data_IF_223249544346
#
_entry.id   IF_223249544346
#
_cell.length_a   1.000
_cell.length_b   1.000
_cell.length_c   1.000
_cell.angle_alpha   90.00
_cell.angle_beta   90.00
_cell.angle_gamma   90.00
#
_symmetry.space_group_name_H-M   'P 1'
#
loop_
_entity.id
_entity.type
_entity.pdbx_description
1 polymer ?
#
# COMPACT_ATOMS: atom_id res chain seq x y z
N UNK A 1 -29.92 5.77 -11.28
CA UNK A 1 -29.39 5.06 -9.86
C UNK A 1 -28.03 5.58 -10.08
N UNK A 2 -27.84 6.25 -8.92
CA UNK A 2 -26.19 6.90 -8.54
C UNK A 2 -25.44 5.62 -8.88
N UNK A 3 -24.36 5.68 -9.30
CA UNK A 3 -23.15 5.01 -8.97
C UNK A 3 -21.94 5.92 -8.42
N UNK A 4 -22.08 6.49 -7.79
CA UNK A 4 -21.20 7.33 -7.09
C UNK A 4 -20.18 6.36 -6.26
N UNK A 5 -19.57 5.69 -7.09
CA UNK A 5 -18.19 5.16 -6.97
C UNK A 5 -17.26 6.61 -6.53
N UNK A 6 -17.35 6.77 -5.54
CA UNK A 6 -16.23 7.92 -5.08
C UNK A 6 -14.91 7.06 -5.52
N UNK A 7 -14.19 8.25 -6.46
CA UNK A 7 -12.85 7.91 -7.36
C UNK A 7 -11.90 8.23 -6.56
N UNK A 8 -12.13 7.07 -4.95
CA UNK A 8 -11.01 6.72 -4.41
C UNK A 8 -9.24 7.18 -4.90
N UNK A 9 -8.64 8.51 -4.92
CA UNK A 9 -7.29 8.55 -5.44
C UNK A 9 -6.72 7.52 -5.13
N UNK A 10 -6.23 6.74 -6.44
CA UNK A 10 -5.58 5.56 -6.16
C UNK A 10 -3.97 6.51 -5.61
N UNK A 11 -3.64 6.19 -5.04
CA UNK A 11 -2.30 6.18 -4.56
C UNK A 11 -1.26 5.16 -4.30
N UNK A 12 -0.57 5.42 -5.09
CA UNK A 12 0.34 3.89 -5.73
C UNK A 12 1.56 4.13 -5.45
N UNK A 13 2.36 3.39 -4.71
CA UNK A 13 4.08 3.72 -4.32
C UNK A 13 4.81 2.91 -4.91
N UNK A 14 5.67 2.32 -6.14
CA UNK A 14 6.94 1.89 -6.12
C UNK A 14 7.83 1.68 -5.00
N UNK A 15 8.00 0.63 -4.66
CA UNK A 15 8.97 0.09 -4.09
C UNK A 15 10.86 0.73 -4.18
N UNK A 16 10.86 1.26 -3.57
CA UNK A 16 12.15 1.55 -3.51
C UNK A 16 13.28 0.73 -2.80
N UNK A 17 14.78 0.56 -2.88
CA UNK A 17 15.80 -0.13 -2.00
C UNK A 17 15.55 0.97 -0.46
N UNK A 18 15.22 0.10 0.35
CA UNK A 18 14.97 0.39 1.89
C UNK A 18 13.80 0.40 2.87
N UNK A 19 12.98 0.26 1.59
CA UNK A 19 11.54 0.50 1.74
C UNK A 19 11.29 -0.64 2.32
N UNK A 20 10.22 -0.22 3.86
CA UNK A 20 9.55 -1.11 4.32
C UNK A 20 8.01 -1.26 4.22
N UNK A 21 6.54 -1.94 4.90
CA UNK A 21 5.46 -1.83 4.22
C UNK A 21 5.15 -0.65 5.69
N UNK A 22 5.53 -0.99 6.87
CA UNK A 22 5.73 0.31 8.18
C UNK A 22 5.85 1.47 7.44
N UNK A 23 7.20 1.96 6.86
CA UNK A 23 7.64 3.27 6.60
C UNK A 23 6.50 3.88 5.61
N UNK A 24 6.23 2.75 4.46
CA UNK A 24 5.09 3.36 3.18
C UNK A 24 4.05 3.45 3.97
N UNK A 25 3.58 2.67 4.71
CA UNK A 25 2.21 2.70 5.71
C UNK A 25 2.50 3.95 6.85
N UNK A 26 3.21 4.54 7.58
CA UNK A 26 3.92 5.35 8.16
C UNK A 26 3.73 6.87 7.33
N UNK A 27 3.98 6.78 6.38
CA UNK A 27 3.93 7.94 5.11
C UNK A 27 2.49 8.49 5.06
N UNK A 28 1.88 7.24 4.58
CA UNK A 28 0.71 7.29 3.90
C UNK A 28 -0.40 7.74 5.04
N UNK A 29 -0.40 7.04 6.13
CA UNK A 29 -1.78 7.07 7.19
C UNK A 29 -0.90 7.22 8.42
N UNK A 30 0.04 8.06 8.31
CA UNK A 30 0.65 8.86 10.06
C UNK A 30 1.23 7.33 10.94
N UNK A 31 0.47 6.23 10.56
CA UNK A 31 0.89 5.41 11.61
C UNK A 31 1.50 4.07 11.37
N UNK A 32 2.45 3.58 11.15
CA UNK A 32 3.47 2.22 10.53
C UNK A 32 2.41 0.85 11.04
N UNK A 33 1.98 1.42 12.15
CA UNK A 33 0.90 -0.52 12.00
C UNK A 33 -0.02 -0.64 11.14
N UNK A 34 -0.80 0.72 9.98
CA UNK A 34 -1.16 0.05 9.35
C UNK A 34 -0.92 -0.24 7.98
N UNK A 35 0.32 -0.86 8.43
CA UNK A 35 1.01 -1.63 7.10
C UNK A 35 0.36 -2.93 6.74
N UNK A 36 -0.60 -3.59 7.65
CA UNK A 36 -1.60 -4.49 7.31
C UNK A 36 -2.99 -4.07 6.43
N UNK A 37 -2.71 -2.96 6.07
CA UNK A 37 -3.86 -2.12 5.47
C UNK A 37 -3.02 -2.08 4.09
N UNK A 38 -1.85 -1.66 4.17
CA UNK A 38 -1.16 -1.94 2.77
C UNK A 38 -1.01 -3.32 2.30
N UNK A 39 -0.61 -4.32 3.07
CA UNK A 39 -0.62 -5.96 3.01
C UNK A 39 -1.90 -6.72 2.40
N UNK A 40 -3.21 -6.25 2.94
CA UNK A 40 -4.52 -6.29 2.77
C UNK A 40 -5.08 -5.80 1.22
N UNK A 41 -4.66 -4.44 1.05
CA UNK A 41 -4.72 -3.90 -0.33
C UNK A 41 -4.10 -4.76 -1.92
N UNK A 42 -2.78 -5.45 -1.44
CA UNK A 42 -1.91 -5.79 -2.26
C UNK A 42 -1.60 -7.45 -1.82
N UNK A 43 -2.43 -8.10 -1.42
CA UNK A 43 -2.37 -9.50 -1.00
C UNK A 43 -2.47 -10.52 -2.20
N UNK A 44 -2.64 -10.06 -3.67
CA UNK A 44 -2.11 -10.87 -4.95
C UNK A 44 -0.81 -9.95 -5.29
N UNK A 45 -0.03 -9.26 -4.59
CA UNK A 45 1.03 -8.73 -5.32
C UNK A 45 2.33 -9.56 -4.06
N UNK A 46 1.84 -9.30 -3.01
CA UNK A 46 2.76 -9.51 -1.77
C UNK A 46 2.51 -10.77 -0.96
N UNK A 47 3.52 -11.69 -1.35
CA UNK A 47 3.41 -13.35 -0.89
C UNK A 47 3.67 -13.34 0.27
N UNK A 48 4.82 -12.77 0.83
CA UNK A 48 5.47 -12.26 2.38
C UNK A 48 5.45 -10.80 2.63
N UNK A 49 4.76 -10.32 3.61
CA UNK A 49 4.77 -9.02 3.69
C UNK A 49 5.96 -8.59 4.32
N UNK A 50 7.13 -9.28 4.82
CA UNK A 50 8.89 -9.17 4.99
C UNK A 50 9.74 -8.97 3.65
N UNK A 51 9.02 -9.69 3.24
CA UNK A 51 9.91 -9.35 1.86
C UNK A 51 9.03 -8.73 0.26
N UNK A 52 9.06 -7.48 0.85
CA UNK A 52 8.77 -6.83 -0.31
C UNK A 52 10.74 -6.16 -0.99
N UNK A 53 10.48 -6.27 -2.39
CA UNK A 53 11.12 -5.54 -3.70
C UNK A 53 11.29 -4.76 -3.92
N UNK A 54 12.65 -3.84 -4.37
CA UNK A 54 12.21 -2.71 -5.33
C UNK A 54 11.77 -2.84 -6.60
N UNK A 55 10.83 -2.00 -6.87
CA UNK A 55 10.32 -2.16 -8.42
C UNK A 55 8.43 -2.51 -8.32
N UNK A 56 8.25 -3.10 -7.31
CA UNK A 56 7.04 -3.55 -6.81
C UNK A 56 5.90 -1.88 -6.64
N UNK A 57 4.55 -2.26 -6.96
CA UNK A 57 4.29 -1.22 -7.31
C UNK A 57 2.72 -1.70 -6.06
N UNK A 58 2.56 -0.78 -4.91
CA UNK A 58 1.43 -0.88 -4.12
C UNK A 58 1.19 0.28 -4.16
N UNK A 59 -0.71 -0.47 -4.75
CA UNK A 59 -1.95 0.05 -3.96
C UNK A 59 -2.20 0.57 -2.78
N UNK A 60 -2.08 1.92 -2.35
CA UNK A 60 -2.88 2.93 -1.10
C UNK A 60 -3.71 3.50 -0.69
N UNK A 61 -4.53 2.33 -0.83
CA UNK A 61 -6.25 3.08 0.17
C UNK A 61 -5.86 4.24 0.75
N UNK A 62 -7.25 5.20 0.74
CA UNK A 62 -7.64 5.89 1.86
C UNK A 62 -7.73 5.65 3.16
#
# INVERSE_FOLDING_TARGET
>A
IQDTKTEARINVVTVQPGYTLWAIARKRYGRGILYVRVFEANRDKIRDPDLIYPGQVFDLPD
#
